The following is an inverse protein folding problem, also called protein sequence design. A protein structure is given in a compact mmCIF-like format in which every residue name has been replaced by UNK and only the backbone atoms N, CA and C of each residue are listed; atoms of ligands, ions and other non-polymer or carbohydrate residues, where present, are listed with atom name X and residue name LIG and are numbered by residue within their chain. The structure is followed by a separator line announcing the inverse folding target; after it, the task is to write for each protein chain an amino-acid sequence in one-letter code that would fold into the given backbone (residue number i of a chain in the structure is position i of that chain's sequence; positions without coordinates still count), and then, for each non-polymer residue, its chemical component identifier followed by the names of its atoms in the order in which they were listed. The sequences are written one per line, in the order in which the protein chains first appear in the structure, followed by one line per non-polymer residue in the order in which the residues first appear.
data_IF_021968633126
#
_entry.id   IF_021968633126
#
_cell.length_a   1.000
_cell.length_b   1.000
_cell.length_c   1.000
_cell.angle_alpha   90.00
_cell.angle_beta   90.00
_cell.angle_gamma   90.00
#
_symmetry.space_group_name_H-M   'P 1'
#
loop_
_entity.id
_entity.type
_entity.pdbx_description
1 polymer ?
#
# COMPACT_ATOMS: atom_id res chain seq x y z
N UNK A 1 4.99 -3.05 -9.41
CA UNK A 1 5.83 -3.87 -10.05
C UNK A 1 5.61 -5.38 -10.24
N UNK A 2 5.76 -5.80 -10.76
CA UNK A 2 5.99 -7.67 -10.32
C UNK A 2 6.82 -7.75 -9.65
N UNK A 3 6.81 -8.90 -8.69
CA UNK A 3 7.67 -9.77 -7.49
C UNK A 3 6.98 -9.62 -6.06
N UNK A 4 7.62 -9.49 -4.95
CA UNK A 4 7.48 -9.51 -3.73
C UNK A 4 8.28 -8.19 -3.22
N UNK A 5 7.68 -7.52 -2.19
CA UNK A 5 9.17 -6.34 -1.94
C UNK A 5 9.75 -6.85 -1.51
N UNK A 6 10.57 -8.33 -1.21
CA UNK A 6 11.14 -8.24 -0.71
C UNK A 6 12.20 -8.61 -1.92
N UNK A 7 11.74 -8.77 -3.31
CA UNK A 7 12.78 -9.04 -4.37
C UNK A 7 12.56 -7.59 -5.12
N UNK A 8 12.15 -6.47 -4.64
CA UNK A 8 11.91 -4.61 -5.37
C UNK A 8 13.74 -3.94 -5.43
N UNK A 9 14.40 -4.58 -5.16
CA UNK A 9 16.13 -4.18 -4.87
C UNK A 9 16.28 -3.36 -3.68
N UNK A 10 16.45 -2.33 -4.25
CA UNK A 10 16.71 -1.31 -3.49
C UNK A 10 15.78 -0.27 -2.82
N UNK A 11 14.24 -0.51 -3.19
CA UNK A 11 13.42 -0.17 -2.96
C UNK A 11 13.42 -0.06 -1.32
N UNK A 12 13.07 -0.98 -1.08
CA UNK A 12 13.28 -0.89 0.63
C UNK A 12 14.20 -0.48 1.89
N UNK A 13 15.34 -0.16 1.32
CA UNK A 13 16.27 0.50 1.96
C UNK A 13 15.98 2.13 1.41
N UNK A 14 15.40 2.22 -0.02
CA UNK A 14 15.65 3.68 -0.23
C UNK A 14 14.12 4.01 0.68
N UNK A 15 12.93 3.39 0.98
CA UNK A 15 12.15 3.76 1.77
C UNK A 15 12.57 4.30 3.39
N UNK A 16 13.46 3.14 3.85
CA UNK A 16 14.07 3.19 5.02
C UNK A 16 15.04 4.17 5.68
N UNK A 17 15.69 4.45 4.33
CA UNK A 17 16.53 6.07 4.85
C UNK A 17 15.44 7.12 4.62
N UNK A 18 15.04 7.22 3.68
CA UNK A 18 14.51 8.67 2.76
C UNK A 18 13.21 8.96 3.51
N UNK A 19 12.44 8.00 3.69
CA UNK A 19 10.98 7.96 4.47
C UNK A 19 11.16 8.74 6.10
N UNK A 20 12.02 8.93 7.03
CA UNK A 20 11.73 9.96 7.98
C UNK A 20 12.25 11.16 7.29
N UNK A 21 12.60 11.63 6.30
CA UNK A 21 12.51 13.08 5.85
C UNK A 21 12.35 13.78 4.45
N UNK A 22 11.79 12.43 3.73
CA UNK A 22 11.66 12.70 2.33
C UNK A 22 10.33 12.26 2.37
N UNK A 23 8.77 12.66 1.68
CA UNK A 23 7.47 12.22 1.37
C UNK A 23 7.70 11.31 0.53
N UNK A 24 7.11 10.31 0.88
CA UNK A 24 6.94 9.05 -0.38
C UNK A 24 5.42 8.33 -0.58
N UNK A 25 5.18 8.12 -1.46
CA UNK A 25 3.83 8.07 -2.31
C UNK A 25 4.16 6.82 -2.99
N UNK A 26 3.84 5.23 -2.37
CA UNK A 26 3.84 3.60 -2.65
C UNK A 26 2.87 3.66 -3.84
N UNK A 27 2.95 3.35 -4.81
CA UNK A 27 1.69 2.85 -5.85
C UNK A 27 2.13 0.92 -5.36
N UNK A 28 0.73 0.04 -5.75
CA UNK A 28 1.06 -1.20 -5.86
C UNK A 28 2.26 -1.56 -5.23
N UNK A 29 3.44 -2.17 -5.28
CA UNK A 29 4.73 -2.92 -4.90
C UNK A 29 5.27 -1.69 -4.08
N UNK A 30 4.59 -0.62 -4.39
CA UNK A 30 5.49 0.42 -3.40
C UNK A 30 4.90 0.34 -2.10
N UNK A 31 3.71 0.78 -2.09
CA UNK A 31 2.51 0.55 -1.36
C UNK A 31 3.05 -0.69 0.02
N UNK A 32 3.06 -1.93 -1.30
CA UNK A 32 3.21 -3.01 0.29
C UNK A 32 4.45 -2.89 0.84
N UNK A 33 5.68 -2.70 -0.36
CA UNK A 33 6.80 -1.90 0.40
C UNK A 33 7.21 -0.86 1.29
N UNK A 34 6.41 0.17 1.57
CA UNK A 34 6.04 0.90 2.60
C UNK A 34 5.75 -0.03 4.07
N UNK A 35 4.92 -0.84 3.76
CA UNK A 35 3.73 -1.45 4.96
C UNK A 35 5.21 -2.56 5.04
N UNK A 36 5.61 -3.12 4.42
CA UNK A 36 7.24 -3.81 5.25
C UNK A 36 8.30 -3.14 5.62
N UNK A 37 8.95 -2.27 5.38
CA UNK A 37 9.91 -1.53 6.08
C UNK A 37 9.15 -0.90 7.20
N UNK A 38 8.13 -0.46 7.63
CA UNK A 38 7.35 -0.54 9.12
C UNK A 38 7.15 -1.34 9.58
N UNK A 39 6.83 -2.80 9.13
CA UNK A 39 6.71 -3.90 10.39
C UNK A 39 5.41 -4.31 9.77
N UNK A 40 4.38 -3.95 8.54
CA UNK A 40 3.61 -4.77 8.32
C UNK A 40 3.63 -6.01 7.76
N UNK A 41 2.77 -6.71 7.55
CA UNK A 41 3.04 -8.13 6.82
C UNK A 41 2.61 -8.20 5.37
N UNK A 42 3.61 -8.56 4.66
CA UNK A 42 2.61 -8.43 3.07
C UNK A 42 1.86 -10.18 2.88
N UNK A 43 1.10 -10.51 2.52
CA UNK A 43 0.39 -11.58 2.45
C UNK A 43 -0.33 -11.93 0.89
N UNK A 44 -0.46 -12.69 0.32
CA UNK A 44 -1.73 -13.35 -0.36
C UNK A 44 -3.16 -12.57 -0.54
N UNK A 45 -3.84 -11.91 -1.25
CA UNK A 45 -4.98 -11.41 -1.40
C UNK A 45 -5.54 -12.47 -1.55
N UNK A 46 -7.43 -12.84 -0.58
CA UNK A 46 -7.89 -13.75 -0.51
C UNK A 46 -8.54 -14.03 -1.64
N UNK A 47 -8.64 -13.17 -2.81
CA UNK A 47 -9.48 -12.55 -4.11
C UNK A 47 -8.53 -12.16 -4.89
N UNK A 48 -8.26 -12.43 -6.17
CA UNK A 48 -6.88 -12.11 -6.94
C UNK A 48 -8.19 -11.34 -8.08
N UNK A 49 -7.66 -9.51 -8.25
CA UNK A 49 -7.73 -9.00 -8.61
C UNK A 49 -7.18 -8.43 -10.09
N UNK A 50 -7.50 -8.63 -11.12
CA UNK A 50 -6.68 -7.84 -12.63
C UNK A 50 -7.86 -7.79 -13.16
N UNK A 51 -7.35 -6.40 -13.65
CA UNK A 51 -8.12 -5.31 -14.34
C UNK A 51 -9.80 -5.29 -13.88
N UNK A 52 -10.55 -5.58 -12.46
CA UNK A 52 -11.33 -5.02 -12.02
C UNK A 52 -11.46 -4.11 -11.34
N UNK A 53 -12.86 -3.11 -11.55
CA UNK A 53 -12.65 -2.09 -10.28
C UNK A 53 -13.21 -2.12 -8.99
N UNK A 54 -13.06 -1.57 -8.18
CA UNK A 54 -13.58 -1.56 -6.82
C UNK A 54 -13.89 -0.13 -6.85
N UNK A 55 -14.92 0.23 -5.56
CA UNK A 55 -14.98 1.45 -5.41
C UNK A 55 -13.99 1.47 -3.74
N UNK A 56 -13.33 2.58 -3.41
CA UNK A 56 -12.98 2.41 -2.14
C UNK A 56 -13.16 3.36 -1.42
N UNK A 57 -13.39 3.43 -0.12
CA UNK A 57 -14.07 3.94 0.74
C UNK A 57 -12.58 4.58 1.37
N UNK A 58 -12.82 5.79 2.15
CA UNK A 58 -12.05 5.94 2.95
C UNK A 58 -12.21 7.62 3.47
N UNK A 59 -11.34 7.39 4.10
CA UNK A 59 -11.44 8.72 5.73
C UNK A 59 -11.61 10.67 5.27
N UNK A 60 -11.10 10.27 3.96
CA UNK A 60 -10.83 11.58 3.04
C UNK A 60 -9.27 11.98 3.96
N UNK A 61 -8.42 11.45 4.55
CA UNK A 61 -7.34 11.85 4.78
C UNK A 61 -5.95 11.94 3.97
N UNK A 62 -4.92 12.70 3.99
CA UNK A 62 -3.79 12.28 3.61
C UNK A 62 -4.11 12.40 1.72
N UNK A 63 -3.77 11.42 1.03
CA UNK A 63 -3.77 11.82 -0.20
C UNK A 63 -5.21 11.80 -0.79
N UNK A 64 -6.44 10.91 -0.25
CA UNK A 64 -7.52 11.10 -0.28
C UNK A 64 -8.42 12.37 -0.29
N UNK A 65 -8.08 13.29 0.19
CA UNK A 65 -8.23 14.76 0.79
C UNK A 65 -9.33 15.10 -0.75
N UNK A 66 -10.46 15.40 -0.61
CA UNK A 66 -11.19 16.07 -1.58
C UNK A 66 -11.73 15.16 -2.66
N UNK A 67 -11.38 13.61 -2.03
CA UNK A 67 -11.76 12.43 -3.23
C UNK A 67 -13.45 12.06 -2.66
N UNK A 68 -14.62 12.04 -3.66
CA UNK A 68 -15.86 11.58 -2.94
C UNK A 68 -15.53 10.13 -2.78
N UNK A 69 -15.97 9.65 -1.99
CA UNK A 69 -16.32 8.24 -1.14
C UNK A 69 -17.30 7.35 -2.34
N UNK A 70 -16.19 6.11 -1.95
CA UNK A 70 -16.15 5.46 -3.05
C UNK A 70 -16.20 5.64 -4.15
N UNK A 71 -14.82 6.35 -4.50
CA UNK A 71 -14.80 6.56 -5.54
C UNK A 71 -14.17 5.14 -6.45
N UNK A 72 -14.42 5.17 -7.67
CA UNK A 72 -13.79 3.55 -8.40
C UNK A 72 -12.09 3.54 -8.81
N UNK A 73 -11.39 2.90 -8.46
CA UNK A 73 -10.35 2.72 -8.41
C UNK A 73 -10.25 1.06 -9.49
N UNK A 74 -9.50 0.76 -10.52
CA UNK A 74 -8.96 -0.01 -11.22
C UNK A 74 -8.14 -1.04 -9.85
N UNK A 75 -8.18 -2.59 -9.40
CA UNK A 75 -7.45 -3.17 -8.62
C UNK A 75 -6.57 -4.21 -9.58
N UNK A 76 -5.54 -4.26 -9.47
CA UNK A 76 -4.74 -4.83 -9.76
C UNK A 76 -3.45 -5.57 -8.98
N UNK A 77 -4.01 -6.72 -8.16
CA UNK A 77 -3.30 -6.91 -6.35
C UNK A 77 -3.65 -8.35 -6.33
N UNK A 78 -2.45 -9.40 -6.34
CA UNK A 78 -2.17 -10.68 -6.21
C UNK A 78 -2.01 -10.64 -4.43
N UNK A 79 -0.91 -9.37 -3.93
CA UNK A 79 -0.44 -9.24 -2.70
C UNK A 79 -0.97 -8.10 -2.10
N UNK A 80 -1.64 -8.17 -0.75
CA UNK A 80 -2.29 -7.14 -0.04
C UNK A 80 -1.17 -6.96 1.19
N UNK A 81 -1.15 -5.94 2.04
CA UNK A 81 -0.69 -5.96 3.92
C UNK A 81 -1.74 -6.13 4.54
N UNK A 82 -1.10 -6.88 5.43
CA UNK A 82 -2.09 -7.62 6.19
C UNK A 82 -2.66 -6.88 7.51
N UNK A 83 -3.65 -6.17 7.28
CA UNK A 83 -4.44 -4.99 8.34
C UNK A 83 -4.39 -5.37 9.96
N UNK A 84 -4.09 -6.78 9.99
CA UNK A 84 -3.99 -7.79 11.34
C UNK A 84 -2.95 -7.64 12.01
N UNK A 85 -1.98 -7.17 11.45
CA UNK A 85 -0.02 -7.30 11.56
C UNK A 85 0.47 -5.72 11.43
N UNK A 86 -0.67 -4.73 10.96
CA UNK A 86 -0.44 -3.17 10.84
C UNK A 86 0.40 -2.61 12.29
N UNK A 87 1.59 -2.59 11.98
CA UNK A 87 1.93 -1.54 13.76
C UNK A 87 1.74 -0.28 13.97
N UNK A 88 1.43 0.11 15.06
CA UNK A 88 0.73 1.13 15.21
C UNK A 88 1.15 2.60 14.55
N UNK A 89 2.61 2.54 14.17
CA UNK A 89 3.22 3.61 13.45
C UNK A 89 2.36 3.87 11.87
N UNK A 90 1.38 2.90 11.39
CA UNK A 90 0.88 2.70 10.33
C UNK A 90 -0.59 3.18 10.64
N UNK A 91 -1.49 4.15 9.60
CA UNK A 91 -2.83 4.38 9.98
C UNK A 91 -3.41 3.71 8.76
N UNK A 92 -4.58 3.04 8.84
CA UNK A 92 -5.42 2.51 7.33
C UNK A 92 -6.35 3.84 7.18
N UNK A 93 -5.91 4.36 5.68
CA UNK A 93 -6.80 5.18 4.91
C UNK A 93 -8.01 5.12 4.37
N UNK A 94 -7.90 3.85 3.61
CA UNK A 94 -8.47 3.07 2.75
C UNK A 94 -8.41 1.67 1.99
#
# INVERSE_FOLDING_TARGET
GPCTPNEAGVSLELIQRLGPTTPILGVCLGHQGIGQVYGGTVIRAGNIMHGKTSPIRHEGKGVFAGLPDRYQATRYHSLVVDKNSLPDVLEVTA
#
